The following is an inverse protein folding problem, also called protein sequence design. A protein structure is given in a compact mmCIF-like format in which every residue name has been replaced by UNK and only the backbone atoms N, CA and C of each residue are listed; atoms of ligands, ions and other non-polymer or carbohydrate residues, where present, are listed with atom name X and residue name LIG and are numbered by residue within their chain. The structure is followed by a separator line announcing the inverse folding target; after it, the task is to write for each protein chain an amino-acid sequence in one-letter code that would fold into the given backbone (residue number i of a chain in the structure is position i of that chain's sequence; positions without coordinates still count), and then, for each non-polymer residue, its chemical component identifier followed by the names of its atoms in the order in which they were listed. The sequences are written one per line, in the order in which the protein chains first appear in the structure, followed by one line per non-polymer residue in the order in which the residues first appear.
data_IF_916000957744
#
_entry.id   IF_916000957744
#
_cell.length_a   1.000
_cell.length_b   1.000
_cell.length_c   1.000
_cell.angle_alpha   90.00
_cell.angle_beta   90.00
_cell.angle_gamma   90.00
#
_symmetry.space_group_name_H-M   'P 1'
#
loop_
_entity.id
_entity.type
_entity.pdbx_description
1 polymer ?
#
# COMPACT_ATOMS: atom_id res chain seq x y z
N UNK A 1 -11.13 13.11 -10.39
CA UNK A 1 -11.85 13.21 -9.41
C UNK A 1 -12.81 12.53 -8.82
N UNK A 2 -13.81 11.64 -9.52
CA UNK A 2 -14.06 10.30 -8.52
C UNK A 2 -13.10 9.35 -7.72
N UNK A 3 -11.75 8.99 -8.30
CA UNK A 3 -11.31 8.03 -8.02
C UNK A 3 -10.41 8.26 -6.85
N UNK A 4 -10.46 9.76 -6.83
CA UNK A 4 -9.33 10.78 -5.79
C UNK A 4 -9.73 10.85 -3.96
N UNK A 5 -11.32 11.42 -4.93
CA UNK A 5 -12.50 10.77 -3.02
C UNK A 5 -12.61 9.40 -2.72
N UNK A 6 -12.26 8.60 -3.92
CA UNK A 6 -12.25 7.09 -3.01
C UNK A 6 -11.41 6.66 -2.37
N UNK A 7 -10.05 7.15 -2.48
CA UNK A 7 -8.65 6.94 -1.65
C UNK A 7 -8.77 7.89 -0.56
N UNK A 8 -9.87 8.96 -0.50
CA UNK A 8 -9.38 9.92 0.59
C UNK A 8 -10.80 8.98 1.66
N UNK A 9 -11.87 8.37 0.78
CA UNK A 9 -13.07 7.83 2.06
C UNK A 9 -12.25 6.50 2.42
N UNK A 10 -11.54 5.90 1.58
CA UNK A 10 -10.88 4.74 2.22
C UNK A 10 -10.01 5.04 3.41
N UNK A 11 -8.94 6.02 3.11
CA UNK A 11 -8.09 6.18 3.98
C UNK A 11 -8.58 6.83 5.49
N UNK A 12 -9.27 7.67 5.29
CA UNK A 12 -10.03 8.28 6.29
C UNK A 12 -11.06 6.84 7.34
N UNK A 13 -11.30 6.22 6.23
CA UNK A 13 -12.09 4.96 6.81
C UNK A 13 -10.83 4.31 8.02
N UNK A 14 -9.63 3.68 7.03
CA UNK A 14 -8.76 3.04 7.71
C UNK A 14 -8.11 3.62 8.85
N UNK A 15 -8.07 5.31 9.46
CA UNK A 15 -7.61 5.80 10.01
C UNK A 15 -8.64 5.63 10.96
N UNK A 16 -10.01 5.75 11.01
CA UNK A 16 -11.05 5.87 11.89
C UNK A 16 -11.00 4.13 12.39
N UNK A 17 -11.28 3.06 11.88
CA UNK A 17 -10.93 1.54 11.87
C UNK A 17 -8.95 1.45 12.95
N UNK A 18 -8.42 1.70 12.26
CA UNK A 18 -6.98 1.53 13.74
C UNK A 18 -7.28 2.71 14.72
N UNK A 19 -8.35 3.38 15.28
CA UNK A 19 -9.04 3.44 16.58
C UNK A 19 -8.58 2.94 17.79
N UNK A 20 -8.96 1.66 16.99
CA UNK A 20 -9.43 -0.03 17.83
C UNK A 20 -8.02 -0.35 18.18
N UNK A 21 -7.36 -0.15 17.75
CA UNK A 21 -5.48 -0.64 18.36
C UNK A 21 -4.85 0.53 18.98
N UNK A 22 -3.91 -0.20 19.72
CA UNK A 22 -2.89 0.69 20.46
C UNK A 22 -1.74 -0.09 19.74
N UNK A 23 -1.01 0.83 19.58
CA UNK A 23 0.14 1.30 18.77
C UNK A 23 1.31 2.07 19.15
N UNK A 24 2.93 1.53 19.16
CA UNK A 24 3.70 2.97 19.36
C UNK A 24 4.11 3.62 18.35
N UNK A 25 3.71 3.32 17.32
CA UNK A 25 3.81 4.16 16.18
C UNK A 25 2.90 5.62 15.86
N UNK A 26 3.61 6.75 15.87
CA UNK A 26 3.26 8.14 15.88
C UNK A 26 3.85 8.58 14.42
N UNK A 27 3.31 9.83 14.40
CA UNK A 27 4.62 10.83 13.34
C UNK A 27 5.58 11.03 13.48
N UNK A 28 7.00 11.06 13.09
CA UNK A 28 7.93 10.69 13.33
C UNK A 28 8.52 9.54 14.12
N UNK A 29 8.16 8.40 13.93
CA UNK A 29 8.67 7.55 13.87
C UNK A 29 8.89 6.86 12.55
N UNK A 30 10.12 6.99 12.14
CA UNK A 30 10.60 6.73 11.04
C UNK A 30 11.24 5.25 10.05
N UNK A 31 11.45 4.37 11.22
CA UNK A 31 11.72 2.94 11.35
C UNK A 31 11.63 2.19 9.84
N UNK A 32 10.23 2.47 9.88
CA UNK A 32 9.72 1.54 8.33
C UNK A 32 10.13 2.79 7.26
N UNK A 33 10.59 4.01 7.04
CA UNK A 33 10.47 4.97 6.20
C UNK A 33 11.39 4.85 5.02
N UNK A 34 11.50 3.98 4.24
CA UNK A 34 12.63 3.25 3.41
C UNK A 34 11.77 3.38 1.87
N UNK A 35 12.86 3.25 1.06
CA UNK A 35 12.74 3.20 -0.62
C UNK A 35 11.89 1.70 -0.84
N UNK A 36 11.53 0.88 -0.36
CA UNK A 36 10.86 -0.09 -0.67
C UNK A 36 9.37 -0.19 0.25
N UNK A 37 8.58 1.01 -0.94
CA UNK A 37 7.22 1.45 -0.65
C UNK A 37 6.27 0.98 -2.38
N UNK A 38 5.75 -0.24 -2.17
CA UNK A 38 4.88 -0.57 -3.68
C UNK A 38 3.72 0.33 -3.67
N UNK A 39 3.37 0.95 -4.97
CA UNK A 39 2.30 2.07 -4.65
C UNK A 39 1.41 1.53 -6.29
N UNK A 40 -0.23 1.84 -6.10
CA UNK A 40 -0.64 1.68 -7.40
C UNK A 40 -0.53 3.10 -8.16
N UNK A 41 -1.02 3.41 -9.16
CA UNK A 41 -0.77 4.85 -9.94
C UNK A 41 -1.90 5.45 -9.52
N UNK A 42 -2.72 4.85 -8.90
CA UNK A 42 -4.49 5.26 -8.37
C UNK A 42 -3.75 6.14 -6.98
N UNK A 43 -3.35 5.87 -6.24
CA UNK A 43 -2.57 6.04 -5.32
C UNK A 43 -1.57 7.24 -5.39
N UNK A 44 -0.77 6.91 -6.75
CA UNK A 44 0.15 8.39 -6.90
C UNK A 44 -0.78 9.41 -7.74
N UNK A 45 -1.66 9.33 -8.15
CA UNK A 45 -2.26 9.94 -9.36
C UNK A 45 -2.94 11.16 -7.70
N UNK A 46 -3.61 10.23 -6.56
CA UNK A 46 -3.78 11.23 -5.33
C UNK A 46 -2.68 11.66 -4.56
N UNK A 47 -1.60 11.27 -4.47
CA UNK A 47 -0.01 11.72 -3.50
C UNK A 47 -0.45 13.19 -4.57
N UNK A 48 0.31 12.90 -5.61
CA UNK A 48 0.80 14.28 -6.94
C UNK A 48 -0.48 15.45 -7.07
N UNK A 49 -1.49 14.84 -6.77
CA UNK A 49 -2.42 15.77 -6.88
C UNK A 49 -2.65 16.62 -5.07
N UNK A 50 -2.24 16.30 -4.23
CA UNK A 50 -2.39 16.83 -2.80
C UNK A 50 -0.79 17.09 -2.71
N UNK A 51 0.14 16.93 -3.48
CA UNK A 51 1.56 17.38 -2.68
C UNK A 51 2.83 17.29 -3.87
N UNK A 52 2.41 17.22 -5.26
CA UNK A 52 3.37 16.88 -6.48
C UNK A 52 4.51 17.54 -6.53
N UNK A 53 4.59 19.14 -5.77
CA UNK A 53 5.62 19.70 -5.73
C UNK A 53 6.76 19.46 -4.84
N UNK A 54 6.06 18.72 -3.54
CA UNK A 54 7.23 18.07 -2.76
C UNK A 54 7.48 16.63 -3.32
N UNK A 55 6.94 15.70 -3.82
CA UNK A 55 6.96 14.23 -5.05
C UNK A 55 8.59 14.90 -5.94
N UNK A 56 7.70 15.39 -7.09
CA UNK A 56 8.53 16.49 -7.84
C UNK A 56 10.34 17.06 -7.14
N UNK A 57 9.87 17.62 -5.86
CA UNK A 57 11.80 18.12 -5.59
C UNK A 57 12.47 16.98 -5.18
N UNK A 58 12.03 15.98 -4.65
CA UNK A 58 12.10 14.31 -4.23
C UNK A 58 13.00 13.82 -5.36
N UNK A 59 11.68 13.29 -6.72
CA UNK A 59 12.08 12.91 -7.61
C UNK A 59 13.31 13.44 -8.00
N UNK A 60 13.39 14.90 -8.46
CA UNK A 60 15.37 15.29 -8.87
C UNK A 60 16.04 14.99 -7.71
N UNK A 61 16.04 15.08 -6.69
CA UNK A 61 17.53 14.53 -5.85
C UNK A 61 17.85 12.57 -6.14
N UNK A 62 16.59 12.14 -6.14
CA UNK A 62 16.87 10.65 -6.69
C UNK A 62 17.31 9.91 -8.11
N UNK A 63 18.67 9.14 -7.73
CA UNK A 63 18.93 8.29 -9.07
C UNK A 63 18.25 7.17 -9.34
N UNK A 64 17.61 7.32 -10.27
CA UNK A 64 16.37 5.65 -10.24
C UNK A 64 17.06 4.70 -10.85
N UNK A 65 18.12 4.18 -10.61
CA UNK A 65 18.79 3.02 -11.21
C UNK A 65 17.87 1.82 -11.11
N UNK A 66 18.49 0.49 -11.44
CA UNK A 66 18.00 -0.94 -11.31
C UNK A 66 18.37 -1.19 -9.70
N UNK A 67 18.84 -0.30 -8.76
CA UNK A 67 18.58 -0.75 -7.39
C UNK A 67 18.19 0.41 -7.01
N UNK A 68 17.73 1.20 -7.34
CA UNK A 68 16.83 1.64 -6.04
C UNK A 68 15.00 1.67 -5.71
N UNK A 69 15.18 1.02 -4.83
CA UNK A 69 13.62 0.52 -4.13
C UNK A 69 13.33 -1.34 -4.48
N UNK A 70 12.82 -1.42 -3.75
CA UNK A 70 12.56 -3.07 -3.98
C UNK A 70 11.59 -2.80 -5.04
N UNK A 71 10.99 -3.83 -5.93
CA UNK A 71 10.26 -3.36 -7.32
C UNK A 71 9.88 -5.00 -7.38
N UNK A 72 8.23 -5.39 -7.18
CA UNK A 72 7.83 -6.35 -6.86
C UNK A 72 7.69 -7.67 -8.75
N UNK A 73 7.46 -8.83 -8.13
CA UNK A 73 7.44 -9.13 -9.60
C UNK A 73 5.84 -9.61 -9.86
N UNK A 74 5.13 -9.54 -8.99
CA UNK A 74 3.71 -9.40 -9.69
C UNK A 74 2.83 -8.65 -8.49
N UNK A 75 1.74 -8.48 -8.93
CA UNK A 75 0.42 -7.73 -8.16
C UNK A 75 0.39 -8.33 -7.01
N UNK A 76 -0.47 -7.78 -5.83
CA UNK A 76 -1.44 -8.36 -4.58
C UNK A 76 -2.54 -9.23 -5.38
N UNK A 77 -3.01 -8.71 -5.78
CA UNK A 77 -4.38 -9.70 -7.31
C UNK A 77 -3.82 -10.90 -7.75
N UNK A 78 -2.25 -10.48 -7.86
CA UNK A 78 -2.04 -11.56 -8.92
C UNK A 78 -1.49 -12.71 -7.94
N UNK A 79 -0.96 -12.33 -7.03
CA UNK A 79 -0.71 -13.03 -6.12
C UNK A 79 -1.93 -14.19 -5.36
N UNK A 80 -2.79 -13.21 -4.65
CA UNK A 80 -4.06 -13.64 -4.34
C UNK A 80 -4.52 -14.74 -5.40
N UNK A 81 -4.56 -14.56 -6.35
CA UNK A 81 -5.00 -14.94 -7.43
C UNK A 81 -5.00 -16.62 -7.42
N UNK A 82 -3.43 -16.68 -7.34
CA UNK A 82 -2.82 -18.22 -7.00
C UNK A 82 -3.10 -18.96 -5.43
N UNK A 83 -3.02 -18.11 -5.00
CA UNK A 83 -3.75 -18.72 -3.33
C UNK A 83 -4.88 -19.71 -3.13
N UNK A 84 -5.59 -18.71 -3.86
CA UNK A 84 -7.11 -19.04 -4.42
C UNK A 84 -7.54 -19.94 -5.08
N UNK A 85 -6.22 -20.45 -5.66
CA UNK A 85 -6.71 -21.62 -7.07
C UNK A 85 -5.82 -23.00 -6.08
N UNK A 86 -5.48 -22.65 -4.40
CA UNK A 86 -3.80 -23.34 -3.94
C UNK A 86 -2.97 -23.52 -4.87
N UNK A 87 -2.71 -22.66 -5.14
CA UNK A 87 -1.37 -22.89 -6.36
C UNK A 87 -0.19 -21.83 -5.57
N UNK A 88 0.80 -21.83 -5.66
CA UNK A 88 2.06 -21.13 -5.02
C UNK A 88 2.45 -19.79 -6.38
N UNK A 89 2.37 -18.64 -5.78
CA UNK A 89 2.84 -18.10 -7.10
C UNK A 89 4.67 -17.82 -7.41
N UNK A 90 4.88 -17.39 -8.81
CA UNK A 90 6.12 -17.31 -9.32
C UNK A 90 6.90 -16.78 -7.95
N UNK A 91 8.19 -16.85 -7.57
CA UNK A 91 9.05 -16.24 -6.54
C UNK A 91 9.51 -15.02 -6.81
N UNK A 92 9.15 -14.33 -5.84
CA UNK A 92 9.40 -12.91 -6.08
C UNK A 92 10.85 -12.48 -6.40
N UNK A 93 11.26 -12.31 -7.05
CA UNK A 93 12.62 -11.83 -7.42
C UNK A 93 13.32 -10.12 -7.38
N UNK A 94 11.91 -9.69 -6.59
CA UNK A 94 12.54 -8.30 -6.31
C UNK A 94 13.40 -8.89 -4.76
N UNK A 95 14.38 -7.44 -4.72
CA UNK A 95 15.22 -7.26 -3.36
C UNK A 95 15.11 -6.02 -2.74
N UNK A 96 14.82 -6.27 -1.32
CA UNK A 96 14.70 -4.85 -0.66
C UNK A 96 16.09 -4.40 -0.84
N UNK A 97 15.68 -3.05 -0.55
CA UNK A 97 17.05 -1.97 -0.81
C UNK A 97 17.08 -1.40 0.48
N UNK A 98 18.88 -1.16 0.58
CA UNK A 98 18.71 -0.04 1.86
C UNK A 98 18.71 1.15 1.55
N UNK A 99 17.92 1.77 2.01
CA UNK A 99 18.28 3.36 1.67
C UNK A 99 16.42 3.85 2.73
N UNK A 100 16.38 5.28 2.58
CA UNK A 100 15.21 6.22 3.23
C UNK A 100 14.96 6.55 2.48
N UNK A 101 13.27 7.01 2.87
CA UNK A 101 12.67 7.32 1.90
C UNK A 101 12.98 8.82 1.28
N UNK A 102 13.32 9.36 0.46
CA UNK A 102 13.36 10.80 -0.03
C UNK A 102 12.65 11.77 0.34
N UNK A 103 11.05 11.47 0.48
CA UNK A 103 10.14 12.44 1.25
C UNK A 103 10.40 12.29 2.84
N UNK A 104 11.21 11.63 3.37
CA UNK A 104 11.94 11.55 5.26
C UNK A 104 12.38 13.53 4.89
N UNK A 105 11.68 14.37 6.03
CA UNK A 105 12.81 15.56 6.71
C UNK A 105 13.73 14.94 7.51
N UNK A 106 14.68 15.41 7.82
CA UNK A 106 16.03 15.83 8.73
C UNK A 106 15.36 15.37 10.56
N UNK A 107 14.28 15.49 10.54
CA UNK A 107 13.39 15.49 12.12
C UNK A 107 12.86 14.84 12.15
N UNK A 108 12.74 13.61 10.71
CA UNK A 108 12.11 12.22 11.25
C UNK A 108 10.72 12.08 10.49
N UNK A 109 10.19 13.31 9.90
CA UNK A 109 9.17 13.36 9.63
C UNK A 109 8.42 12.88 7.93
N UNK A 110 7.90 12.59 7.80
CA UNK A 110 7.63 12.32 6.71
C UNK A 110 6.63 13.48 5.79
N UNK A 111 7.46 14.23 4.74
CA UNK A 111 6.60 15.50 4.31
C UNK A 111 5.45 15.44 3.75
N UNK A 112 4.81 14.18 3.36
CA UNK A 112 3.57 13.93 2.69
C UNK A 112 2.72 13.02 3.25
N UNK A 113 3.08 13.13 5.09
CA UNK A 113 2.57 11.75 5.95
C UNK A 113 1.30 11.43 5.64
N UNK A 114 0.19 13.05 5.62
CA UNK A 114 -0.96 12.61 5.51
C UNK A 114 -1.58 12.22 4.34
N UNK A 115 -0.92 12.46 3.08
CA UNK A 115 -0.82 11.52 1.93
C UNK A 115 -0.41 10.68 1.66
N UNK A 116 0.25 9.87 2.54
CA UNK A 116 1.09 8.61 2.23
C UNK A 116 0.56 7.69 1.64
N UNK A 117 1.19 6.73 0.47
CA UNK A 117 0.30 5.56 -0.07
C UNK A 117 0.01 4.47 1.39
N UNK A 118 -1.19 4.08 0.89
CA UNK A 118 -1.52 2.85 1.94
C UNK A 118 -0.87 1.80 2.51
N UNK A 119 0.67 1.37 1.27
CA UNK A 119 1.79 0.43 2.33
C UNK A 119 2.53 1.23 3.22
N UNK A 120 2.52 2.38 2.95
CA UNK A 120 3.13 3.22 4.37
C UNK A 120 2.09 3.35 5.19
N UNK A 121 1.00 3.39 5.01
CA UNK A 121 -0.05 3.91 6.19
C UNK A 121 -0.54 2.89 7.20
N UNK A 122 -0.44 1.26 6.54
CA UNK A 122 -0.48 0.20 6.80
C UNK A 122 0.75 -0.30 7.68
N UNK A 123 1.70 -0.08 7.94
CA UNK A 123 2.82 -0.33 8.45
C UNK A 123 2.73 0.43 9.69
N UNK A 124 2.49 -0.46 10.78
CA UNK A 124 1.67 -0.21 12.45
C UNK A 124 2.64 -1.43 13.20
N UNK A 125 2.94 -1.01 14.11
CA UNK A 125 3.77 -1.84 15.21
C UNK A 125 2.93 -1.42 16.78
N UNK A 126 2.71 -2.65 17.55
CA UNK A 126 2.24 -2.82 18.72
C UNK A 126 3.36 -2.40 19.69
N UNK A 127 5.04 -2.33 19.42
CA UNK A 127 6.11 -2.11 20.16
C UNK A 127 6.54 -1.54 19.35
N UNK A 128 7.74 -0.12 19.85
CA UNK A 128 8.76 0.35 19.55
C UNK A 128 9.62 -0.33 18.36
N UNK A 129 10.01 -0.29 17.09
CA UNK A 129 10.77 -0.96 16.36
C UNK A 129 12.16 -0.50 16.20
N UNK A 130 12.88 -1.68 16.13
CA UNK A 130 14.30 -1.73 16.47
C UNK A 130 14.83 -1.65 14.56
N UNK A 131 15.96 -1.15 14.13
CA UNK A 131 16.62 -0.96 13.03
C UNK A 131 16.84 -2.83 12.47
N UNK A 132 16.30 -2.84 11.68
CA UNK A 132 16.56 -4.49 11.51
C UNK A 132 15.65 -5.59 11.75
N UNK A 133 14.83 -4.91 12.84
CA UNK A 133 14.12 -5.63 12.90
C UNK A 133 12.74 -5.73 12.38
N UNK A 134 11.44 -6.86 12.49
CA UNK A 134 10.26 -6.29 11.93
C UNK A 134 9.27 -5.97 12.61
N UNK A 135 8.61 -5.05 11.93
CA UNK A 135 7.20 -4.35 12.92
C UNK A 135 6.40 -5.52 13.58
N UNK A 136 5.83 -5.32 15.02
CA UNK A 136 5.48 -6.42 15.30
C UNK A 136 3.63 -5.88 14.94
N UNK A 137 2.79 -7.01 14.39
CA UNK A 137 1.51 -6.66 14.24
C UNK A 137 0.18 -7.74 14.76
N UNK A 138 -0.53 -7.10 14.39
CA UNK A 138 -1.86 -7.73 14.90
C UNK A 138 -2.26 -9.02 13.96
N UNK A 139 -2.48 -9.92 13.98
CA UNK A 139 -2.48 -10.83 12.88
C UNK A 139 -4.01 -10.45 11.67
N UNK A 140 -4.73 -9.90 12.17
CA UNK A 140 -6.28 -9.42 11.77
C UNK A 140 -6.30 -8.35 11.00
N UNK A 141 -4.81 -7.14 11.35
CA UNK A 141 -4.53 -6.06 10.44
C UNK A 141 -3.92 -6.79 9.55
N UNK A 142 -3.40 -7.45 9.49
CA UNK A 142 -2.39 -7.91 8.36
C UNK A 142 -3.68 -8.39 7.31
N UNK A 143 -4.89 -9.29 7.30
CA UNK A 143 -5.38 -9.66 6.53
C UNK A 143 -6.33 -8.32 6.28
N UNK A 144 -6.53 -7.07 7.12
CA UNK A 144 -7.25 -6.02 6.82
C UNK A 144 -6.24 -5.13 5.68
N UNK A 145 -5.10 -5.49 6.04
CA UNK A 145 -4.09 -4.71 5.22
C UNK A 145 -4.12 -5.14 3.77
N UNK A 146 -4.14 -6.63 3.84
CA UNK A 146 -3.94 -6.96 2.23
C UNK A 146 -5.15 -7.04 1.39
N UNK A 147 -6.24 -6.82 2.89
CA UNK A 147 -7.92 -6.84 1.46
C UNK A 147 -7.45 -5.20 0.88
N UNK A 148 -7.48 -4.27 2.14
CA UNK A 148 -7.58 -2.65 1.18
C UNK A 148 -6.71 -2.83 -0.10
N UNK A 149 -5.23 -3.59 0.25
CA UNK A 149 -4.17 -3.16 -1.26
C UNK A 149 -5.04 -4.21 -2.52
N UNK A 150 -5.86 -5.13 -2.23
CA UNK A 150 -6.09 -5.72 -3.30
C UNK A 150 -7.57 -5.18 -3.75
N UNK A 151 -8.32 -4.43 -2.92
CA UNK A 151 -9.28 -3.22 -3.30
C UNK A 151 -8.64 -1.72 -3.79
N UNK A 152 -7.39 -1.55 -3.74
CA UNK A 152 -6.85 -0.30 -4.22
C UNK A 152 -6.48 -0.74 -5.96
N UNK A 153 -6.00 -1.82 -5.86
CA UNK A 153 -5.32 -2.51 -7.44
C UNK A 153 -6.62 -2.68 -7.67
N UNK A 154 -7.95 -3.50 -7.58
CA UNK A 154 -9.06 -3.78 -8.10
C UNK A 154 -9.68 -2.77 -8.78
N UNK A 155 -9.95 -1.55 -7.60
CA UNK A 155 -10.24 0.10 -8.18
C UNK A 155 -9.29 0.87 -9.19
N UNK A 156 -8.30 0.35 -9.32
CA UNK A 156 -7.20 0.84 -10.14
C UNK A 156 -6.83 -0.49 -11.51
N UNK A 157 -7.71 -1.05 -11.28
CA UNK A 157 -7.53 -2.24 -12.40
C UNK A 157 -7.26 -1.71 -13.60
N UNK A 158 -7.36 -0.76 -14.38
CA UNK A 158 -6.66 -0.27 -15.87
C UNK A 158 -5.21 0.35 -15.54
N UNK A 159 -4.61 0.64 -14.74
CA UNK A 159 -3.07 1.25 -14.01
C UNK A 159 -2.52 0.04 -13.88
N UNK A 160 -1.62 0.40 -12.97
CA UNK A 160 -0.21 -0.06 -12.75
C UNK A 160 0.04 -0.41 -11.86
N UNK A 161 0.88 -1.03 -11.40
CA UNK A 161 1.83 -1.15 -9.58
C UNK A 161 2.85 -1.11 -9.75
N UNK A 162 3.91 -0.85 -8.58
CA UNK A 162 5.23 -0.41 -8.57
C UNK A 162 6.05 -0.01 -7.38
N UNK A 163 7.35 0.19 -7.41
CA UNK A 163 7.63 0.99 -6.48
C UNK A 163 7.61 2.37 -6.14
N UNK A 164 7.15 3.24 -5.20
CA UNK A 164 7.12 4.76 -5.49
C UNK A 164 7.30 5.28 -6.91
N UNK A 165 8.60 4.97 -6.53
CA UNK A 165 9.21 6.08 -7.18
C UNK A 165 9.13 6.12 -8.86
N UNK A 166 9.06 4.30 -9.27
CA UNK A 166 8.94 4.16 -10.22
C UNK A 166 7.48 5.01 -11.18
N UNK A 167 6.30 4.27 -10.33
CA UNK A 167 5.10 5.02 -10.37
C UNK A 167 5.28 6.18 -10.42
N UNK A 168 5.36 7.31 -9.82
CA UNK A 168 5.86 8.49 -9.98
C UNK A 168 6.27 8.87 -11.00
N UNK A 169 7.47 8.49 -11.18
CA UNK A 169 8.12 8.65 -13.12
C UNK A 169 7.70 8.16 -14.38
N UNK A 170 6.46 7.57 -13.76
CA UNK A 170 5.40 6.86 -14.60
C UNK A 170 4.38 8.25 -14.81
N UNK A 171 4.06 8.81 -13.59
CA UNK A 171 2.99 9.53 -13.62
C UNK A 171 3.51 11.43 -14.52
N UNK A 172 4.49 11.34 -14.37
CA UNK A 172 5.06 12.51 -15.17
C UNK A 172 5.92 12.06 -16.72
N UNK A 173 6.26 10.88 -16.64
CA UNK A 173 6.92 10.67 -18.05
C UNK A 173 5.93 9.65 -19.12
N UNK A 174 5.42 8.86 -18.55
CA UNK A 174 3.96 7.72 -18.54
C UNK A 174 5.05 6.43 -19.31
N UNK A 175 6.38 6.92 -19.22
CA UNK A 175 7.20 5.22 -19.06
C UNK A 175 6.98 4.47 -18.08
N UNK A 176 6.40 3.35 -18.99
CA UNK A 176 6.33 1.38 -17.90
C UNK A 176 7.14 0.75 -17.62
N UNK A 177 8.69 1.04 -17.75
CA UNK A 177 9.55 0.32 -17.37
C UNK A 177 9.06 -0.01 -15.63
N UNK A 178 9.57 -0.76 -14.88
CA UNK A 178 9.58 -1.52 -13.97
C UNK A 178 7.76 -2.10 -13.13
N UNK A 179 7.01 -1.70 -13.89
CA UNK A 179 5.58 -1.96 -13.92
C UNK A 179 4.89 -2.92 -13.74
N UNK A 180 4.55 -2.93 -13.20
CA UNK A 180 2.87 -4.59 -13.16
C UNK A 180 1.76 -3.79 -13.53
N UNK A 181 0.87 -4.60 -14.44
CA UNK A 181 -0.41 -4.62 -14.47
C UNK A 181 -1.41 -4.54 -13.50
N UNK A 182 -2.19 -3.87 -13.20
CA UNK A 182 -3.05 -3.89 -12.16
C UNK A 182 -4.28 -5.19 -12.46
N UNK A 183 -4.84 -5.94 -11.53
CA UNK A 183 -5.23 -7.12 -11.95
C UNK A 183 -6.52 -6.93 -11.27
N UNK A 184 -7.84 -7.17 -11.89
CA UNK A 184 -9.42 -6.91 -10.74
C UNK A 184 -9.04 -8.37 -10.04
N UNK A 185 -9.94 -7.92 -8.92
CA UNK A 185 -10.29 -8.67 -7.14
C UNK A 185 -10.72 -9.82 -7.93
N UNK A 186 -9.41 -11.11 -7.10
CA UNK A 186 -9.91 -12.37 -7.35
C UNK A 186 -10.32 -13.11 -6.51
N UNK A 187 -10.81 -12.51 -5.37
CA UNK A 187 -11.52 -13.18 -4.27
C UNK A 187 -10.54 -12.48 -3.13
N UNK A 188 -11.04 -12.67 -1.90
CA UNK A 188 -10.01 -12.19 -0.25
C UNK A 188 -9.47 -13.42 0.19
N UNK A 189 -8.21 -13.55 0.44
CA UNK A 189 -7.39 -14.58 0.97
C UNK A 189 -8.28 -14.12 2.94
N UNK A 190 -8.90 -14.84 3.40
CA UNK A 190 -9.40 -14.07 4.60
C UNK A 190 -8.94 -15.77 5.89
N UNK A 191 -8.35 -16.02 6.22
CA UNK A 191 -8.00 -17.12 7.53
C UNK A 191 -9.69 -17.74 8.16
N UNK A 192 -10.19 -19.10 8.25
CA UNK A 192 -11.13 -19.22 8.54
C UNK A 192 -12.23 -18.53 10.04
N UNK A 193 -10.83 -18.69 10.98
CA UNK A 193 -11.26 -17.84 12.28
C UNK A 193 -11.43 -16.18 12.25
N UNK A 194 -11.02 -15.69 11.41
CA UNK A 194 -11.24 -14.36 11.18
C UNK A 194 -12.60 -13.81 10.36
N UNK A 195 -13.22 -14.73 9.56
CA UNK A 195 -14.12 -14.46 8.73
C UNK A 195 -15.50 -13.72 9.22
N UNK A 196 -15.88 -13.97 10.82
CA UNK A 196 -16.49 -13.09 11.46
C UNK A 196 -16.36 -11.67 11.64
N UNK A 197 -15.15 -11.78 12.08
CA UNK A 197 -14.85 -9.95 12.19
C UNK A 197 -14.72 -9.52 10.73
N UNK A 198 -13.44 -10.11 9.80
CA UNK A 198 -13.73 -9.78 8.62
C UNK A 198 -15.00 -9.56 7.98
N UNK A 199 -16.18 -10.08 7.66
CA UNK A 199 -16.95 -9.48 7.61
C UNK A 199 -17.80 -8.32 7.77
N UNK A 200 -17.86 -8.49 9.20
CA UNK A 200 -17.73 -7.07 10.06
C UNK A 200 -17.20 -5.66 9.69
N UNK A 201 -15.75 -5.72 9.49
CA UNK A 201 -15.29 -4.76 8.47
C UNK A 201 -15.20 -4.15 7.41
N UNK A 202 -15.88 -5.48 5.95
CA UNK A 202 -16.19 -4.83 4.72
C UNK A 202 -17.40 -4.37 5.04
N UNK A 203 -18.52 -4.51 5.99
CA UNK A 203 -19.92 -3.60 5.96
C UNK A 203 -19.62 -3.11 6.19
N UNK A 204 -18.79 -2.48 7.62
CA UNK A 204 -18.58 -0.79 7.47
C UNK A 204 -17.63 -0.31 6.56
N UNK A 205 -16.57 -0.96 5.92
CA UNK A 205 -16.22 -0.06 4.51
C UNK A 205 -17.07 0.13 3.40
N UNK A 206 -17.72 -1.18 3.21
CA UNK A 206 -19.00 -0.76 1.95
C UNK A 206 -19.58 0.59 2.55
N UNK A 207 -20.09 0.70 3.83
CA UNK A 207 -21.05 2.03 4.78
C UNK A 207 -20.40 3.55 4.20
N UNK A 208 -18.82 3.31 3.99
CA UNK A 208 -17.97 4.54 4.06
C UNK A 208 -17.62 4.52 2.20
N UNK A 209 -17.03 3.60 1.68
CA UNK A 209 -16.48 3.93 0.76
C UNK A 209 -17.55 3.35 -1.12
N UNK A 210 -18.70 2.84 -0.22
CA UNK A 210 -19.47 2.46 -1.33
C UNK A 210 -19.58 1.25 -2.39
N UNK A 211 -18.35 0.73 -2.04
CA UNK A 211 -17.58 -0.27 -2.76
C UNK A 211 -17.90 -1.76 -2.66
N UNK A 212 -18.45 -2.56 -3.24
CA UNK A 212 -19.59 -3.80 -3.16
C UNK A 212 -18.53 -4.94 -3.81
N UNK A 213 -17.52 -5.83 -2.79
CA UNK A 213 -17.32 -6.94 -2.82
C UNK A 213 -17.86 -7.81 -2.45
N UNK A 214 -17.35 -9.38 -3.34
CA UNK A 214 -18.15 -10.32 -2.54
C UNK A 214 -16.97 -11.06 -1.61
N UNK A 215 -17.10 -11.19 -0.94
CA UNK A 215 -16.54 -12.82 -0.09
C UNK A 215 -16.55 -14.19 -0.75
N UNK A 216 -15.62 -14.08 -1.50
CA UNK A 216 -15.78 -15.46 -2.45
C UNK A 216 -16.02 -16.68 -0.82
N UNK A 217 -16.98 -17.32 -0.56
CA UNK A 217 -16.59 -18.56 0.32
C UNK A 217 -16.56 -19.68 -0.86
N UNK A 218 -15.42 -20.42 -0.18
CA UNK A 218 -15.64 -21.79 -0.48
C UNK A 218 -16.50 -22.42 -0.68
#
# INVERSE_FOLDING_TARGET
MLMTNFIEALYEFYDDFLKGYAFSCAAGCSTCCTTNVVTTTMEVDYLMEKAGNRVRDALREIDLDDTFGYRPSISINESASYYLKEQYPPEDTGVHTKGICPLLSQEGLCSVYQFRPFSCRAMTSTKPCDPGEGAEMDPFLITVNLSIQQIIEHVDSKGFTGNLWDVVNYHETKATLNLIRNRPFPGFLVPPQERGRFLAFTRRLKKRTGIELMLQTP
#
